data_IF_175787418014
#
_entry.id   IF_175787418014
#
_cell.length_a   1.000
_cell.length_b   1.000
_cell.length_c   1.000
_cell.angle_alpha   90.00
_cell.angle_beta   90.00
_cell.angle_gamma   90.00
#
_symmetry.space_group_name_H-M   'P 1'
#
loop_
_entity.id
_entity.type
_entity.pdbx_description
1 polymer ?
#
# COMPACT_ATOMS: atom_id res chain seq x y z
N UNK A 1 1.70 2.23 -5.88
CA UNK A 1 1.24 0.91 -6.44
C UNK A 1 2.47 0.25 -7.08
N UNK A 2 2.85 0.04 -7.51
CA UNK A 2 4.05 -1.15 -7.99
C UNK A 2 4.81 -1.70 -7.23
N UNK A 3 5.45 -0.28 -6.39
CA UNK A 3 6.60 -1.13 -5.01
C UNK A 3 6.12 -1.93 -4.22
N UNK A 4 4.97 -1.73 -3.65
CA UNK A 4 3.85 -2.29 -2.78
C UNK A 4 3.44 -3.99 -3.54
N UNK A 5 3.16 -3.77 -4.79
CA UNK A 5 2.72 -5.26 -5.23
C UNK A 5 4.37 -6.18 -5.07
N UNK A 6 5.50 -5.69 -5.85
CA UNK A 6 6.74 -6.19 -5.55
C UNK A 6 6.98 -6.56 -4.25
N UNK A 7 6.70 -5.91 -3.13
CA UNK A 7 7.04 -6.18 -2.04
C UNK A 7 6.18 -6.99 -1.64
N UNK A 8 5.04 -7.38 -1.56
CA UNK A 8 3.91 -8.25 -1.47
C UNK A 8 4.71 -9.50 -2.27
N UNK A 9 4.97 -9.39 -3.33
CA UNK A 9 4.63 -10.57 -4.38
C UNK A 9 6.46 -11.39 -3.49
N UNK A 10 7.44 -10.69 -3.27
CA UNK A 10 8.89 -11.02 -2.45
C UNK A 10 8.64 -11.75 -0.98
N UNK A 11 7.56 -11.03 -0.30
CA UNK A 11 7.10 -11.26 0.81
C UNK A 11 6.64 -13.04 0.72
N UNK A 12 5.71 -13.22 -0.39
CA UNK A 12 4.69 -14.23 -0.27
C UNK A 12 5.96 -15.22 -1.17
N UNK A 13 6.39 -15.02 -1.97
CA UNK A 13 8.01 -15.95 -2.53
C UNK A 13 8.79 -16.55 -1.44
N UNK A 14 9.17 -15.48 -0.13
CA UNK A 14 10.04 -15.38 0.86
C UNK A 14 9.16 -16.63 1.88
N UNK A 15 7.90 -16.78 2.15
CA UNK A 15 7.23 -16.95 3.25
C UNK A 15 6.69 -18.35 2.12
N UNK A 16 6.86 -18.70 1.22
CA UNK A 16 7.04 -20.11 0.53
C UNK A 16 8.20 -21.09 1.13
N UNK A 17 9.11 -20.20 0.49
CA UNK A 17 10.52 -21.04 0.52
C UNK A 17 11.26 -21.30 1.91
N UNK A 18 11.10 -19.77 2.92
CA UNK A 18 11.69 -20.32 4.34
C UNK A 18 11.21 -21.53 5.29
N UNK A 19 12.13 -22.24 5.47
CA UNK A 19 11.11 -23.04 6.67
C UNK A 19 11.90 -22.97 7.93
N UNK A 20 10.68 -22.87 8.74
CA UNK A 20 11.10 -22.76 9.97
C UNK A 20 10.20 -24.35 10.96
N UNK A 21 10.79 -24.57 11.95
CA UNK A 21 10.16 -25.84 12.54
C UNK A 21 9.55 -26.71 11.46
N UNK A 22 10.44 -27.05 10.75
CA UNK A 22 10.20 -28.25 9.95
C UNK A 22 9.22 -27.89 8.90
N UNK A 23 9.06 -26.52 8.35
CA UNK A 23 7.55 -26.42 7.86
C UNK A 23 7.89 -24.39 7.21
N UNK A 24 7.06 -24.11 5.66
CA UNK A 24 7.48 -23.15 5.23
C UNK A 24 6.74 -21.82 6.27
N UNK A 25 6.99 -20.82 6.16
CA UNK A 25 6.49 -20.18 7.48
C UNK A 25 4.99 -19.85 6.70
N UNK A 26 4.71 -19.69 5.53
CA UNK A 26 3.63 -19.24 4.92
C UNK A 26 2.45 -20.31 5.24
N UNK A 27 3.01 -21.17 6.19
CA UNK A 27 1.84 -22.28 6.94
C UNK A 27 0.97 -21.46 8.19
N UNK A 28 1.65 -20.48 8.67
CA UNK A 28 0.88 -19.56 9.93
C UNK A 28 0.52 -18.82 9.07
N UNK A 29 -1.16 -18.92 10.19
CA UNK A 29 -2.04 -17.61 9.89
C UNK A 29 -1.51 -16.29 10.14
N UNK A 30 -0.53 -16.29 10.99
CA UNK A 30 0.10 -14.91 11.42
C UNK A 30 1.13 -14.73 10.31
N UNK A 31 1.55 -14.99 9.26
CA UNK A 31 2.19 -14.45 8.07
C UNK A 31 0.49 -14.60 6.78
N UNK A 32 0.32 -15.47 6.45
CA UNK A 32 -1.17 -15.98 5.21
C UNK A 32 -2.05 -14.47 5.66
N UNK A 33 -2.43 -14.02 6.95
CA UNK A 33 -3.54 -12.91 6.72
C UNK A 33 -2.83 -11.85 6.94
N UNK A 34 -1.83 -11.13 7.30
CA UNK A 34 -1.76 -10.20 6.75
C UNK A 34 -1.51 -9.50 5.52
N UNK A 35 -0.27 -10.87 4.55
CA UNK A 35 0.04 -10.71 3.15
C UNK A 35 -1.59 -10.77 2.49
N UNK A 36 -2.61 -11.34 2.91
CA UNK A 36 -3.95 -11.61 2.11
C UNK A 36 -4.60 -10.38 2.27
N UNK A 37 -4.22 -9.10 3.49
CA UNK A 37 -5.03 -8.44 3.91
C UNK A 37 -4.17 -7.63 2.67
N UNK A 38 -3.23 -7.75 2.88
CA UNK A 38 -2.38 -6.23 1.79
C UNK A 38 -2.93 -6.38 0.58
N UNK A 39 -3.19 -7.88 -0.51
CA UNK A 39 -3.14 -7.94 -1.49
C UNK A 39 -4.45 -7.29 -1.56
N UNK A 40 -5.52 -7.19 -0.73
CA UNK A 40 -6.83 -6.54 -1.33
C UNK A 40 -7.09 -5.31 -0.86
N UNK A 41 -6.12 -5.09 -0.06
CA UNK A 41 -6.02 -2.88 -0.25
C UNK A 41 -5.35 -2.70 -1.38
N UNK A 42 -4.25 -3.19 -1.75
CA UNK A 42 -3.40 -3.15 -3.30
C UNK A 42 -4.69 -2.88 -4.33
N UNK A 43 -5.45 -4.16 -4.33
CA UNK A 43 -5.93 -4.28 -5.75
C UNK A 43 -7.10 -3.56 -5.42
N UNK A 44 -7.75 -2.83 -4.01
CA UNK A 44 -8.85 -1.62 -4.15
C UNK A 44 -8.57 -0.22 -4.44
N UNK A 45 -7.14 -0.50 -3.93
CA UNK A 45 -6.30 1.02 -4.53
C UNK A 45 -6.20 1.14 -5.67
N UNK A 46 -5.92 -0.01 -6.36
CA UNK A 46 -5.68 -0.17 -8.05
C UNK A 46 -7.21 0.72 -8.54
N UNK A 47 -8.57 -0.63 -7.76
CA UNK A 47 -9.45 0.24 -9.00
C UNK A 47 -9.68 1.52 -8.51
N UNK A 48 -9.59 2.29 -7.51
CA UNK A 48 -9.46 4.00 -7.52
C UNK A 48 -8.60 4.35 -8.29
N UNK A 49 -7.41 3.90 -8.55
CA UNK A 49 -6.53 4.75 -9.62
C UNK A 49 -7.14 4.18 -11.39
N UNK A 50 -7.56 3.17 -11.27
CA UNK A 50 -8.28 3.32 -12.61
C UNK A 50 -9.41 3.91 -13.07
N UNK A 51 -9.85 3.68 -11.63
CA UNK A 51 -11.76 5.30 -12.16
C UNK A 51 -11.28 6.54 -11.90
N UNK A 52 -9.94 6.70 -11.12
CA UNK A 52 -9.72 8.35 -11.47
C UNK A 52 -9.10 8.54 -13.02
N UNK A 53 -8.38 7.65 -13.28
CA UNK A 53 -7.53 7.88 -14.78
C UNK A 53 -8.90 7.70 -15.58
N UNK A 54 -9.67 6.98 -15.78
CA UNK A 54 -10.67 6.71 -16.67
C UNK A 54 -12.13 7.96 -16.78
N UNK A 55 -12.23 8.78 -15.39
CA UNK A 55 -12.74 9.48 -15.05
C UNK A 55 -11.66 10.99 -16.01
N UNK A 56 -10.97 10.99 -15.79
CA UNK A 56 -9.89 12.00 -16.41
C UNK A 56 -9.87 12.09 -18.05
N UNK A 57 -9.98 11.20 -18.42
CA UNK A 57 -9.83 10.59 -19.58
C UNK A 57 -11.27 10.77 -20.69
N UNK A 58 -11.84 10.93 -19.99
CA UNK A 58 -13.06 10.88 -20.26
C UNK A 58 -14.35 12.46 -20.09
N UNK A 59 -13.04 13.31 -19.58
CA UNK A 59 -13.56 14.50 -19.15
C UNK A 59 -14.73 14.65 -18.11
N UNK A 60 -14.53 13.69 -17.56
CA UNK A 60 -15.36 14.04 -16.39
C UNK A 60 -14.35 14.42 -14.69
N UNK A 61 -15.21 15.09 -13.97
CA UNK A 61 -14.58 15.64 -12.33
C UNK A 61 -13.93 14.73 -11.90
N UNK A 62 -12.71 13.94 -11.51
CA UNK A 62 -12.01 13.19 -11.31
C UNK A 62 -11.57 13.47 -9.63
N UNK A 63 -11.77 15.03 -9.45
CA UNK A 63 -10.75 15.15 -8.10
C UNK A 63 -10.87 14.52 -6.82
N UNK A 64 -12.62 13.97 -6.46
CA UNK A 64 -12.48 12.94 -5.56
C UNK A 64 -12.22 11.56 -5.28
N UNK A 65 -12.04 11.27 -6.66
CA UNK A 65 -11.16 9.98 -7.13
C UNK A 65 -9.80 9.83 -7.14
N UNK A 66 -9.37 10.85 -7.62
CA UNK A 66 -7.94 11.19 -7.84
C UNK A 66 -7.19 11.73 -6.40
N UNK A 67 -7.98 12.22 -5.62
CA UNK A 67 -7.54 12.17 -4.07
C UNK A 67 -7.78 11.26 -2.98
N UNK A 68 -8.74 10.36 -3.09
CA UNK A 68 -9.07 9.06 -2.37
C UNK A 68 -7.81 7.81 -3.65
N UNK A 69 -7.47 8.06 -4.33
CA UNK A 69 -6.82 7.15 -4.96
C UNK A 69 -5.33 7.08 -4.67
N UNK A 70 -4.81 8.57 -4.39
CA UNK A 70 -3.76 9.20 -3.99
C UNK A 70 -3.96 8.72 -2.67
N UNK A 71 -4.62 8.83 -1.81
CA UNK A 71 -4.76 8.46 -0.01
C UNK A 71 -4.37 7.05 -0.02
N UNK A 72 -5.46 5.69 -0.87
CA UNK A 72 -5.19 4.85 -0.37
C UNK A 72 -4.32 3.68 -1.19
N UNK A 73 -3.49 4.38 -1.86
CA UNK A 73 -2.67 3.66 -2.70
C UNK A 73 -1.24 4.07 -1.84
N UNK A 74 -1.22 5.43 -1.18
CA UNK A 74 -0.01 5.52 -0.57
C UNK A 74 0.05 4.50 0.82
N UNK A 75 -0.96 4.54 1.81
CA UNK A 75 -1.63 3.36 2.99
C UNK A 75 -1.04 2.17 2.67
N UNK A 76 -1.89 1.07 1.73
CA UNK A 76 -1.46 -0.11 1.34
C UNK A 76 -0.28 -0.24 1.15
N UNK A 77 0.25 0.32 -0.45
CA UNK A 77 1.64 0.35 -0.24
C UNK A 77 2.74 0.32 0.56
N UNK A 78 2.40 1.32 1.58
CA UNK A 78 3.09 1.03 2.99
C UNK A 78 2.63 0.42 3.85
N UNK A 79 1.56 -0.19 3.58
CA UNK A 79 1.52 -1.33 4.94
C UNK A 79 1.86 -2.48 3.94
N UNK A 80 1.79 -2.86 2.74
CA UNK A 80 2.93 -3.39 1.83
C UNK A 80 3.85 -4.12 1.97
N UNK A 81 4.52 -2.81 2.13
CA UNK A 81 6.11 -2.79 1.93
C UNK A 81 6.73 -2.70 3.85
N UNK A 82 5.74 -2.65 4.91
CA UNK A 82 6.02 -2.97 5.41
C UNK A 82 5.45 -4.27 6.68
N UNK A 83 4.75 -4.67 5.85
CA UNK A 83 4.28 -6.40 6.03
C UNK A 83 5.75 -6.95 5.30
N UNK A 84 6.55 -6.58 4.26
CA UNK A 84 7.35 -7.30 3.60
C UNK A 84 8.65 -7.29 4.64
N UNK A 85 8.27 -6.50 4.90
CA UNK A 85 10.05 -6.59 6.17
C UNK A 85 9.76 -7.24 7.12
N UNK A 86 8.52 -7.02 7.84
CA UNK A 86 7.69 -8.15 9.09
C UNK A 86 7.90 -9.40 8.52
N UNK A 87 7.86 -9.61 7.65
CA UNK A 87 7.76 -11.36 7.06
C UNK A 87 9.01 -12.07 6.86
N UNK A 88 9.90 -10.63 5.94
CA UNK A 88 11.44 -11.32 6.30
C UNK A 88 12.17 -11.47 7.45
N UNK A 89 11.49 -10.73 8.66
CA UNK A 89 12.29 -10.71 10.26
C UNK A 89 13.64 -10.34 10.02
N UNK A 90 14.74 -10.63 10.04
CA UNK A 90 16.29 -10.10 10.71
C UNK A 90 16.42 -10.19 9.29
N UNK A 91 15.95 -11.02 8.23
CA UNK A 91 16.73 -10.39 7.19
C UNK A 91 16.12 -9.47 6.34
N UNK A 92 14.44 -8.92 6.60
CA UNK A 92 13.79 -7.52 6.19
C UNK A 92 14.89 -6.29 6.41
N UNK A 93 15.92 -6.49 7.13
CA UNK A 93 16.62 -4.94 7.10
C UNK A 93 18.31 -5.88 6.86
N UNK A 94 18.18 -6.76 6.63
CA UNK A 94 19.32 -6.97 5.13
C UNK A 94 19.32 -6.49 3.82
N UNK A 95 20.57 -5.57 3.04
CA UNK A 95 20.11 -5.29 2.10
C UNK A 95 20.09 -5.99 0.89
N UNK A 96 20.49 -7.13 1.25
CA UNK A 96 20.27 -8.11 -0.08
C UNK A 96 19.05 -8.54 -0.68
N UNK A 97 17.93 -8.32 0.14
CA UNK A 97 16.63 -9.09 0.36
C UNK A 97 15.52 -7.36 -0.67
N UNK A 98 15.97 -6.44 -0.50
CA UNK A 98 15.39 -4.93 -0.81
C UNK A 98 14.51 -4.12 -0.15
N UNK A 99 13.84 -5.60 0.36
CA UNK A 99 12.43 -5.19 0.93
C UNK A 99 12.27 -3.89 2.03
N UNK A 100 13.73 -3.59 2.73
CA UNK A 100 14.14 -2.83 4.02
C UNK A 100 13.84 -1.35 2.81
N UNK A 101 14.78 -1.24 1.58
CA UNK A 101 15.15 -0.42 0.74
C UNK A 101 13.68 0.35 0.15
N UNK A 102 12.59 -1.02 -0.43
CA UNK A 102 11.30 -0.78 -0.25
C UNK A 102 10.10 0.01 0.36
N UNK A 103 10.07 -0.17 1.79
CA UNK A 103 9.70 0.41 2.95
C UNK A 103 10.66 1.58 2.88
N UNK A 104 11.60 2.48 2.81
CA UNK A 104 12.42 3.71 2.61
C UNK A 104 11.65 4.56 1.53
N UNK A 105 11.68 4.10 0.75
CA UNK A 105 10.61 4.37 -0.60
C UNK A 105 9.27 4.93 -0.68
N UNK A 106 8.54 4.32 -0.02
CA UNK A 106 7.05 4.03 -0.01
C UNK A 106 7.01 4.92 0.83
N UNK A 107 7.85 5.79 1.71
CA UNK A 107 7.72 6.98 2.43
C UNK A 107 7.34 8.13 1.51
N UNK A 108 7.92 8.28 0.27
CA UNK A 108 7.62 9.37 -0.56
C UNK A 108 5.97 9.49 -0.66
N UNK A 109 5.59 8.68 -1.72
CA UNK A 109 3.72 9.02 -1.79
C UNK A 109 3.22 8.84 -0.41
N UNK A 110 3.44 8.37 0.42
CA UNK A 110 2.66 8.58 1.60
C UNK A 110 3.16 10.12 2.55
N UNK A 111 4.11 11.19 2.42
CA UNK A 111 4.40 12.40 2.67
C UNK A 111 4.31 13.35 1.75
N UNK A 112 5.17 12.87 0.53
CA UNK A 112 4.43 13.69 -0.92
C UNK A 112 3.50 13.77 -2.11
N UNK A 113 3.47 14.48 -3.15
CA UNK A 113 3.88 15.70 -2.75
C UNK A 113 2.17 16.42 -1.71
N UNK A 114 1.11 15.75 -1.36
CA UNK A 114 0.55 16.15 -0.90
C UNK A 114 0.48 15.34 0.40
N UNK A 115 0.15 15.95 1.30
CA UNK A 115 0.06 14.86 2.82
C UNK A 115 -1.26 14.34 3.08
N UNK A 116 -1.35 13.45 3.80
CA UNK A 116 -2.80 12.01 3.86
C UNK A 116 -3.61 13.38 4.37
N UNK A 117 -3.34 14.11 5.32
CA UNK A 117 -4.35 15.01 6.06
C UNK A 117 -4.57 16.46 5.15
N UNK A 118 -4.03 16.33 4.53
CA UNK A 118 -4.53 17.53 3.32
C UNK A 118 -5.82 16.56 2.06
N UNK A 119 -5.29 15.53 2.04
CA UNK A 119 -6.21 14.58 1.15
C UNK A 119 -7.45 14.61 1.70
N UNK A 120 -7.72 14.04 3.11
CA UNK A 120 -8.53 13.69 4.34
C UNK A 120 -9.92 15.23 5.13
N UNK A 121 -8.84 16.36 4.50
CA UNK A 121 -9.26 17.90 4.54
C UNK A 121 -10.48 17.46 3.47
N UNK A 122 -9.45 17.32 1.80
CA UNK A 122 -10.18 17.48 0.53
C UNK A 122 -11.61 16.67 0.51
N UNK A 123 -11.77 15.64 1.01
CA UNK A 123 -12.71 14.38 0.57
C UNK A 123 -13.99 14.83 1.73
N UNK A 124 -13.47 15.32 3.12
CA UNK A 124 -14.76 15.72 4.07
C UNK A 124 -15.03 16.91 3.39
N UNK A 125 -14.72 18.25 3.02
CA UNK A 125 -14.95 19.57 2.43
C UNK A 125 -15.69 19.10 1.45
N UNK A 126 -14.85 18.76 0.35
CA UNK A 126 -15.26 18.68 -1.10
C UNK A 126 -16.78 17.13 -1.67
N UNK A 127 -16.46 16.85 -0.81
CA UNK A 127 -17.40 15.62 -1.07
C UNK A 127 -18.52 15.00 -0.11
N UNK A 128 -17.94 14.99 1.25
CA UNK A 128 -18.92 14.93 2.52
C UNK A 128 -19.54 16.42 3.04
N UNK A 129 -19.62 17.68 2.45
CA UNK A 129 -20.25 18.58 2.81
C UNK A 129 -19.63 19.29 4.42
N UNK A 130 -18.65 18.73 4.75
CA UNK A 130 -18.19 19.38 6.00
C UNK A 130 -17.70 20.63 5.99
N UNK A 131 -18.13 21.67 7.34
CA UNK A 131 -17.38 22.50 7.18
C UNK A 131 -15.66 22.78 6.87
N UNK A 132 -15.23 23.46 6.62
CA UNK A 132 -13.69 23.59 6.60
C UNK A 132 -13.15 23.65 8.13
N UNK A 133 -12.05 23.15 8.39
CA UNK A 133 -11.33 22.59 9.52
C UNK A 133 -10.47 23.71 9.48
N UNK A 134 -9.86 24.81 8.85
CA UNK A 134 -8.64 25.65 8.81
C UNK A 134 -8.87 26.71 7.76
#
# INVERSE_FOLDING_TARGET
>A
MGLGQLALERATAYAKDRVVFNRPIGRNQGIQHPLARNWMELEAAWLMVMQAAWQYDNGLSCGAAANAAKYLAGEAGFNACQQAVMTHGGFGYAKEYHVERYLREIMIPRIAPISPELVLCFIAEKVLGLPRSY
#
